data_IF_313781100017
#
_entry.id   IF_313781100017
#
_cell.length_a   1.000
_cell.length_b   1.000
_cell.length_c   1.000
_cell.angle_alpha   90.00
_cell.angle_beta   90.00
_cell.angle_gamma   90.00
#
_symmetry.space_group_name_H-M   'P 1'
#
loop_
_entity.id
_entity.type
_entity.pdbx_description
1 polymer ?
#
# COMPACT_ATOMS: atom_id res chain seq x y z
N UNK A 1 0.00 -21.36 25.47
CA UNK A 1 0.27 -21.09 23.44
C UNK A 1 1.35 -21.24 23.71
N UNK A 2 1.72 -22.49 22.92
CA UNK A 2 2.81 -22.56 22.26
C UNK A 2 3.44 -21.55 21.55
N UNK A 3 4.47 -21.77 21.35
CA UNK A 3 5.74 -20.38 21.22
C UNK A 3 5.67 -20.74 19.39
N UNK A 4 5.91 -22.39 19.25
CA UNK A 4 5.55 -22.43 17.71
C UNK A 4 3.72 -21.73 16.86
N UNK A 5 3.14 -21.63 17.89
CA UNK A 5 1.29 -21.44 17.27
C UNK A 5 1.92 -19.67 17.24
N UNK A 6 2.56 -18.93 18.47
CA UNK A 6 2.42 -17.65 18.28
C UNK A 6 3.45 -17.45 16.97
N UNK A 7 4.25 -18.48 16.39
CA UNK A 7 5.29 -17.85 15.19
C UNK A 7 4.44 -18.14 13.67
N UNK A 8 3.57 -19.44 13.77
CA UNK A 8 2.69 -19.24 12.60
C UNK A 8 1.53 -18.88 12.91
N UNK A 9 0.46 -17.83 14.16
CA UNK A 9 -0.33 -16.60 13.95
C UNK A 9 0.35 -15.53 13.79
N UNK A 10 1.35 -15.11 14.09
CA UNK A 10 2.52 -13.96 13.74
C UNK A 10 2.34 -13.81 11.83
N UNK A 11 2.91 -15.46 11.46
CA UNK A 11 3.36 -15.32 9.43
C UNK A 11 1.78 -15.07 9.24
N UNK A 12 0.65 -15.53 9.63
CA UNK A 12 -0.73 -15.70 9.00
C UNK A 12 -1.37 -14.28 8.84
N UNK A 13 -0.55 -13.39 10.21
CA UNK A 13 -0.98 -12.05 10.10
C UNK A 13 -0.72 -11.58 9.02
N UNK A 14 0.87 -11.46 9.21
CA UNK A 14 1.58 -10.71 8.23
C UNK A 14 1.20 -11.31 7.03
N UNK A 15 0.79 -12.39 6.45
CA UNK A 15 0.41 -13.06 4.95
C UNK A 15 -1.10 -12.37 5.00
N UNK A 16 -2.04 -12.24 5.77
CA UNK A 16 -3.34 -11.38 5.74
C UNK A 16 -3.30 -10.16 5.86
N UNK A 17 -2.31 -9.47 6.20
CA UNK A 17 -2.23 -8.06 6.28
C UNK A 17 -1.49 -7.58 4.80
N UNK A 18 -0.45 -8.32 3.86
CA UNK A 18 -0.03 -8.39 3.06
C UNK A 18 -0.98 -8.55 2.04
N UNK A 19 -2.10 -9.55 1.81
CA UNK A 19 -2.98 -9.72 0.82
C UNK A 19 -3.92 -8.39 1.25
N UNK A 20 -4.41 -7.62 2.41
CA UNK A 20 -5.42 -6.44 2.05
C UNK A 20 -4.54 -5.65 1.21
N UNK A 21 -3.24 -5.37 1.34
CA UNK A 21 -2.70 -4.23 0.67
C UNK A 21 -2.52 -4.39 -1.04
N UNK A 22 -2.84 -5.86 -1.47
CA UNK A 22 -2.81 -6.34 -2.49
C UNK A 22 -4.19 -6.38 -3.52
N UNK A 23 -4.99 -6.17 -2.51
CA UNK A 23 -6.04 -5.83 -3.46
C UNK A 23 -5.78 -4.61 -4.73
N UNK A 24 -6.14 -5.02 -6.21
CA UNK A 24 -5.92 -3.63 -6.92
C UNK A 24 -7.06 -2.80 -7.10
N UNK A 25 -6.70 -1.87 -7.68
CA UNK A 25 -8.12 -1.00 -7.89
C UNK A 25 -9.16 -1.59 -9.03
N UNK A 26 -10.35 -0.60 -8.72
CA UNK A 26 -11.18 -1.74 -9.51
C UNK A 26 -10.38 -1.68 -11.40
N UNK A 27 -10.48 -2.72 -12.15
CA UNK A 27 -9.88 -3.25 -12.97
C UNK A 27 -9.74 -1.75 -14.01
N UNK A 28 -8.68 -1.47 -14.29
CA UNK A 28 -8.37 -0.58 -15.10
C UNK A 28 -8.21 1.14 -14.55
N UNK A 29 -8.70 1.13 -13.37
CA UNK A 29 -9.42 2.58 -12.86
C UNK A 29 -7.76 3.26 -12.35
N UNK A 30 -7.49 4.35 -12.35
CA UNK A 30 -6.24 4.65 -11.69
C UNK A 30 -7.01 5.49 -10.70
N UNK A 31 -5.53 5.03 -9.21
CA UNK A 31 -6.19 5.53 -7.90
C UNK A 31 -6.43 7.54 -7.83
N UNK A 32 -7.19 7.52 -6.97
CA UNK A 32 -7.41 9.07 -6.41
C UNK A 32 -6.34 9.70 -5.99
N UNK A 33 -6.03 8.77 -4.80
CA UNK A 33 -4.95 8.66 -3.27
C UNK A 33 -3.69 8.13 -3.24
N UNK A 34 -3.49 7.47 -4.18
CA UNK A 34 -2.28 6.53 -4.17
C UNK A 34 -1.95 6.20 -2.58
N UNK A 35 -2.94 5.26 -2.64
CA UNK A 35 -2.75 4.53 -1.31
C UNK A 35 -2.68 2.88 -1.42
N UNK A 36 -2.44 2.54 -2.67
CA UNK A 36 -2.32 1.35 -3.28
C UNK A 36 -1.03 0.93 -3.64
N UNK A 37 -0.42 -0.15 -3.78
CA UNK A 37 0.95 -0.66 -4.26
C UNK A 37 0.80 -2.10 -4.48
N UNK A 38 1.87 -1.92 -5.37
CA UNK A 38 1.91 -3.61 -6.17
C UNK A 38 3.56 -3.93 -6.24
N UNK A 39 3.66 -4.81 -6.67
CA UNK A 39 4.94 -5.64 -7.45
C UNK A 39 4.93 -5.61 -8.47
N UNK A 40 5.28 -4.93 -9.08
CA UNK A 40 5.03 -5.58 -11.21
C UNK A 40 6.69 -5.88 -11.82
N UNK A 41 6.86 -6.88 -12.15
CA UNK A 41 7.91 -7.24 -12.89
C UNK A 41 9.33 -7.12 -11.72
N UNK A 42 8.82 -7.13 -10.32
CA UNK A 42 9.98 -7.64 -9.36
C UNK A 42 10.71 -5.77 -8.39
N UNK A 43 9.50 -5.60 -9.05
CA UNK A 43 9.43 -4.00 -7.81
C UNK A 43 8.14 -3.25 -7.57
N UNK A 44 8.26 -3.02 -6.76
CA UNK A 44 7.44 -2.59 -5.55
C UNK A 44 7.53 -0.34 -5.94
N UNK A 45 6.07 -0.81 -5.86
CA UNK A 45 5.35 0.63 -6.56
C UNK A 45 4.07 0.86 -6.44
N UNK A 46 3.66 1.80 -6.40
CA UNK A 46 1.92 2.58 -6.55
C UNK A 46 1.77 1.86 -7.80
N UNK A 47 -0.05 1.56 -7.83
CA UNK A 47 -0.68 1.59 -8.96
C UNK A 47 -0.72 2.86 -9.51
N UNK A 48 -1.18 2.55 -11.25
CA UNK A 48 -1.54 4.22 -11.70
C UNK A 48 -1.66 5.13 -10.86
N UNK A 49 -1.83 6.34 -10.90
CA UNK A 49 -2.27 7.50 -9.94
C UNK A 49 -3.02 8.56 -10.84
N UNK A 50 -4.11 8.57 -11.19
CA UNK A 50 -4.66 9.59 -11.41
C UNK A 50 -3.88 11.32 -11.45
N UNK A 51 -3.38 11.93 -12.55
CA UNK A 51 -2.53 13.58 -12.47
C UNK A 51 -2.11 13.52 -11.20
N UNK A 52 -1.27 12.79 -11.14
CA UNK A 52 0.16 12.64 -10.24
C UNK A 52 0.59 14.06 -9.60
N UNK A 53 0.78 14.77 -10.87
CA UNK A 53 0.96 16.13 -10.32
C UNK A 53 -0.18 17.35 -9.04
N UNK A 54 -1.52 16.48 -9.48
CA UNK A 54 -2.14 17.09 -8.01
C UNK A 54 -2.97 16.27 -6.60
N UNK A 55 -1.75 15.06 -6.86
CA UNK A 55 -1.94 14.15 -6.09
C UNK A 55 -2.08 14.42 -4.66
N UNK A 56 -0.94 15.49 -4.08
CA UNK A 56 -0.82 15.93 -2.85
C UNK A 56 -1.68 17.22 -2.72
N UNK A 57 -2.19 17.86 -3.60
CA UNK A 57 -3.15 19.03 -3.23
C UNK A 57 -4.33 17.72 -2.90
N UNK A 58 -4.85 16.73 -3.74
CA UNK A 58 -6.06 15.82 -3.54
C UNK A 58 -6.09 15.32 -1.88
N UNK A 59 -4.87 14.91 -1.66
CA UNK A 59 -4.38 14.33 -0.61
C UNK A 59 -4.26 15.42 0.60
N UNK A 60 -3.99 16.37 0.48
CA UNK A 60 -4.00 17.36 1.53
C UNK A 60 -5.39 17.71 1.96
N UNK A 61 -6.23 18.12 0.86
CA UNK A 61 -7.93 18.16 0.72
C UNK A 61 -8.48 16.67 1.94
N UNK A 62 -8.22 15.55 2.19
CA UNK A 62 -8.46 14.48 1.93
C UNK A 62 -7.37 14.50 3.71
N UNK A 63 -7.03 15.58 3.97
CA UNK A 63 -6.67 15.12 5.86
C UNK A 63 -4.84 13.95 5.54
N UNK A 64 -4.98 13.94 4.18
CA UNK A 64 -3.53 12.94 3.94
C UNK A 64 -2.22 13.54 3.98
N UNK A 65 -1.24 12.76 4.63
CA UNK A 65 0.34 13.29 4.36
C UNK A 65 0.79 13.14 3.06
N UNK A 66 1.83 14.22 2.50
CA UNK A 66 2.17 14.16 1.04
C UNK A 66 2.66 12.90 0.95
N UNK A 67 2.64 12.62 -0.35
CA UNK A 67 2.51 11.14 -1.57
C UNK A 67 3.93 10.34 -0.91
N UNK A 68 4.83 11.72 -1.17
CA UNK A 68 6.23 10.55 -0.95
C UNK A 68 6.98 10.24 0.49
N UNK A 69 5.96 11.06 1.35
CA UNK A 69 6.28 10.51 3.20
C UNK A 69 5.53 9.03 3.04
N UNK A 70 4.50 8.90 2.40
CA UNK A 70 3.75 7.47 2.75
C UNK A 70 3.87 6.59 2.25
N UNK A 71 5.14 6.78 0.86
CA UNK A 71 5.50 5.91 -0.15
C UNK A 71 6.84 5.29 0.53
N UNK A 72 7.71 6.73 1.02
CA UNK A 72 8.65 6.10 2.18
C UNK A 72 8.19 5.06 2.95
N UNK A 73 7.24 5.08 4.05
CA UNK A 73 6.95 4.25 5.00
C UNK A 73 6.23 2.55 4.27
N UNK A 74 5.75 2.59 3.34
CA UNK A 74 5.36 1.78 2.39
C UNK A 74 6.63 0.72 2.00
N UNK A 75 7.45 1.59 1.63
CA UNK A 75 9.00 1.08 1.14
C UNK A 75 9.74 0.71 2.19
N UNK A 76 9.64 1.03 3.77
CA UNK A 76 10.08 0.51 5.14
C UNK A 76 9.58 -0.50 5.81
N UNK A 77 8.30 -0.92 5.30
CA UNK A 77 7.15 -2.20 6.15
C UNK A 77 7.54 -3.07 4.60
N UNK A 78 8.38 -3.88 4.66
CA UNK A 78 8.64 -5.22 3.71
C UNK A 78 7.31 -6.36 4.32
#
# INVERSE_FOLDING_TARGET
MDEELRRELLTRRDEDQRARQLIPPPQGQPQLYGTQFTVTGGKFGPFPIERPQRLDERRAEAGLEPFAAYEARMRAEP
#
